data_IF_315693367010
#
_entry.id   IF_315693367010
#
_cell.length_a   1.000
_cell.length_b   1.000
_cell.length_c   1.000
_cell.angle_alpha   90.00
_cell.angle_beta   90.00
_cell.angle_gamma   90.00
#
_symmetry.space_group_name_H-M   'P 1'
#
loop_
_entity.id
_entity.type
_entity.pdbx_description
1 polymer ?
#
# COMPACT_ATOMS: atom_id res chain seq x y z
N UNK A 1 3.05 -48.05 20.34
CA UNK A 1 1.67 -48.18 20.82
C UNK A 1 0.77 -47.26 20.22
N UNK A 2 -0.21 -48.07 19.51
CA UNK A 2 -0.83 -47.95 17.99
C UNK A 2 -2.27 -47.45 18.87
N UNK A 3 -3.16 -46.23 18.36
CA UNK A 3 -4.38 -46.12 19.02
C UNK A 3 -5.46 -45.85 17.33
N UNK A 4 -6.41 -46.49 17.09
CA UNK A 4 -7.15 -46.28 16.35
C UNK A 4 -8.07 -46.42 17.10
N UNK A 5 -9.19 -45.31 16.57
CA UNK A 5 -10.38 -44.80 16.63
C UNK A 5 -10.89 -43.70 16.31
N UNK A 6 -12.25 -43.45 15.04
CA UNK A 6 -13.04 -44.69 15.15
C UNK A 6 -13.66 -43.27 14.38
N UNK A 7 -14.54 -43.91 13.11
CA UNK A 7 -15.36 -43.69 12.07
C UNK A 7 -16.54 -43.05 12.75
N UNK A 8 -17.31 -42.34 12.59
CA UNK A 8 -18.43 -41.37 12.98
C UNK A 8 -19.20 -41.01 12.09
N UNK A 9 -20.07 -41.20 10.88
CA UNK A 9 -20.89 -40.73 9.96
C UNK A 9 -22.40 -40.35 10.63
N UNK A 10 -22.66 -39.22 10.62
CA UNK A 10 -23.54 -38.64 11.00
C UNK A 10 -24.74 -38.10 9.85
N UNK A 11 -25.06 -38.65 8.95
CA UNK A 11 -26.21 -38.27 7.55
C UNK A 11 -27.83 -37.01 8.46
N UNK A 12 -27.13 -36.36 8.38
CA UNK A 12 -28.59 -35.11 8.70
C UNK A 12 -28.87 -34.59 7.86
N UNK A 13 -30.12 -34.89 7.21
CA UNK A 13 -30.84 -34.54 6.03
C UNK A 13 -31.80 -33.35 6.65
N UNK A 14 -31.70 -32.06 6.44
CA UNK A 14 -32.16 -30.94 6.67
C UNK A 14 -33.04 -30.64 5.41
N UNK A 15 -33.90 -30.41 5.08
CA UNK A 15 -34.33 -29.54 3.99
C UNK A 15 -35.51 -28.38 4.11
N UNK A 16 -35.08 -27.60 4.25
CA UNK A 16 -36.05 -26.17 3.99
C UNK A 16 -34.84 -25.21 3.33
N UNK A 17 -35.60 -24.55 2.29
CA UNK A 17 -36.51 -23.66 1.70
C UNK A 17 -36.71 -22.27 2.56
N UNK A 18 -36.63 -21.43 1.55
CA UNK A 18 -36.57 -19.95 1.41
C UNK A 18 -35.87 -19.01 2.15
N UNK A 19 -35.48 -18.13 1.59
CA UNK A 19 -35.61 -17.10 1.38
C UNK A 19 -34.22 -16.55 0.30
N UNK A 20 -34.88 -16.13 -1.04
CA UNK A 20 -34.09 -15.32 -2.58
C UNK A 20 -33.98 -13.85 -1.84
N UNK A 21 -33.16 -13.57 -0.10
CA UNK A 21 -33.00 -12.62 -0.21
C UNK A 21 -31.52 -12.04 -1.31
N UNK A 22 -31.67 -11.37 -1.99
CA UNK A 22 -30.34 -10.89 -2.81
C UNK A 22 -29.50 -10.21 -1.56
N UNK A 23 -28.85 -11.13 -1.43
CA UNK A 23 -27.84 -10.70 0.00
C UNK A 23 -26.52 -10.07 -1.10
N UNK A 24 -27.26 -8.43 -0.90
CA UNK A 24 -26.28 -7.19 -1.94
C UNK A 24 -24.98 -7.35 -0.78
N UNK A 25 -24.24 -8.45 -0.88
CA UNK A 25 -22.86 -8.28 -0.14
C UNK A 25 -21.96 -7.14 -1.25
N UNK A 26 -22.29 -6.46 -0.40
CA UNK A 26 -21.02 -5.01 -0.79
C UNK A 26 -19.85 -5.83 -0.73
N UNK A 27 -19.32 -5.90 -2.12
CA UNK A 27 -18.20 -6.63 -2.01
C UNK A 27 -16.87 -5.48 -1.64
N UNK A 28 -16.70 -5.50 -0.32
CA UNK A 28 -15.91 -4.66 0.65
C UNK A 28 -14.25 -5.46 -0.11
N UNK A 29 -13.66 -4.29 -0.76
CA UNK A 29 -12.03 -4.09 -1.10
C UNK A 29 -11.25 -3.94 0.52
N UNK A 30 -10.89 -5.75 0.49
CA UNK A 30 -9.65 -6.04 1.80
C UNK A 30 -8.61 -5.45 1.06
N UNK A 31 -7.67 -4.87 1.64
CA UNK A 31 -6.43 -4.43 1.60
C UNK A 31 -5.97 -5.27 2.78
N UNK A 32 -4.34 -6.30 2.07
CA UNK A 32 -3.52 -6.87 3.38
C UNK A 32 -2.20 -7.07 3.25
N UNK A 33 -1.19 -6.99 3.61
CA UNK A 33 0.13 -7.06 3.37
C UNK A 33 1.14 -6.72 4.73
N UNK A 34 2.32 -6.56 4.73
CA UNK A 34 3.07 -5.83 5.35
C UNK A 34 4.21 -4.63 5.29
N UNK A 35 4.22 -3.90 6.42
CA UNK A 35 4.91 -2.65 6.40
C UNK A 35 6.41 -2.44 7.14
N UNK A 36 7.15 -2.27 6.55
CA UNK A 36 8.47 -1.82 6.72
C UNK A 36 9.31 -0.83 5.95
N UNK A 37 10.23 -0.43 6.98
CA UNK A 37 10.99 0.85 6.73
C UNK A 37 12.20 0.24 5.62
N UNK A 38 13.02 1.11 4.78
CA UNK A 38 14.15 0.63 4.19
C UNK A 38 15.38 0.65 5.36
N UNK A 39 16.04 -0.51 5.14
CA UNK A 39 16.68 -0.89 6.11
C UNK A 39 17.94 -2.02 5.84
N UNK A 40 18.94 -2.05 6.38
CA UNK A 40 20.09 -2.58 5.78
C UNK A 40 19.58 -4.27 6.08
N UNK A 41 20.35 -4.83 5.20
CA UNK A 41 20.27 -6.23 5.01
C UNK A 41 21.28 -7.03 6.01
N UNK A 42 22.09 -6.32 6.90
CA UNK A 42 22.91 -6.85 7.95
C UNK A 42 22.65 -5.41 8.65
N UNK A 43 23.52 -6.05 10.41
CA UNK A 43 23.92 -5.33 11.24
C UNK A 43 25.26 -4.75 10.97
N UNK A 44 25.82 -4.36 11.81
CA UNK A 44 27.34 -3.69 12.23
C UNK A 44 28.31 -4.92 12.42
N UNK A 45 27.96 -6.43 12.57
CA UNK A 45 28.79 -7.19 12.34
C UNK A 45 28.93 -8.00 11.09
N UNK A 46 28.09 -7.66 10.04
CA UNK A 46 27.51 -8.21 8.86
C UNK A 46 26.51 -9.37 8.91
N UNK A 47 25.83 -9.72 10.12
CA UNK A 47 24.90 -10.43 10.64
C UNK A 47 23.52 -9.90 9.67
N UNK A 48 22.96 -11.19 9.64
CA UNK A 48 21.68 -10.87 8.64
C UNK A 48 20.85 -10.68 9.52
N UNK A 49 19.68 -9.22 9.15
CA UNK A 49 19.12 -8.12 9.80
C UNK A 49 17.51 -8.38 9.52
N UNK A 50 16.16 -8.24 10.45
CA UNK A 50 15.39 -7.61 9.59
C UNK A 50 14.65 -6.63 9.41
N UNK A 51 14.26 -6.16 8.62
CA UNK A 51 13.61 -4.61 8.63
C UNK A 51 12.96 -4.30 9.72
N UNK A 52 13.04 -2.79 10.03
CA UNK A 52 12.57 -2.54 10.96
C UNK A 52 10.82 -2.28 10.23
N UNK A 53 10.13 -2.59 11.45
CA UNK A 53 8.25 -2.25 11.11
C UNK A 53 7.98 -1.11 11.83
N UNK A 54 6.97 -0.24 10.74
CA UNK A 54 6.42 0.95 11.38
C UNK A 54 5.96 0.51 13.22
N UNK A 55 6.01 1.60 14.17
CA UNK A 55 5.30 1.32 15.37
C UNK A 55 3.47 1.09 14.74
N UNK A 56 2.66 0.15 16.14
CA UNK A 56 1.54 0.33 15.65
C UNK A 56 0.38 1.16 15.52
N UNK A 57 -0.27 1.38 13.89
CA UNK A 57 -1.24 2.79 14.42
C UNK A 57 -2.66 2.38 13.13
N UNK A 58 -3.47 2.69 13.57
CA UNK A 58 -4.79 2.89 12.65
C UNK A 58 -5.20 3.45 11.67
N UNK A 59 -4.64 4.93 11.50
CA UNK A 59 -4.86 5.64 10.95
C UNK A 59 -3.58 6.11 9.83
N UNK A 60 -3.12 5.19 9.33
CA UNK A 60 -2.65 5.55 8.23
C UNK A 60 -3.03 5.50 6.83
N UNK A 61 -2.64 6.71 6.05
CA UNK A 61 -3.31 7.40 5.28
C UNK A 61 -2.81 6.70 4.03
N UNK A 62 -3.71 6.17 3.34
CA UNK A 62 -3.80 5.35 2.37
C UNK A 62 -4.23 6.24 0.91
N UNK A 63 -3.76 5.93 0.03
CA UNK A 63 -4.04 6.20 -1.35
C UNK A 63 -3.92 5.52 -2.44
N UNK A 64 -5.15 4.79 -3.51
CA UNK A 64 -4.70 3.71 -4.02
C UNK A 64 -5.00 4.68 -5.85
N UNK A 65 -4.12 4.57 -6.75
CA UNK A 65 -4.50 5.06 -8.31
C UNK A 65 -4.51 4.02 -9.01
N UNK A 66 -5.92 3.52 -9.73
CA UNK A 66 -5.82 2.72 -10.72
C UNK A 66 -5.56 3.60 -12.01
N UNK A 67 -4.82 3.45 -13.21
CA UNK A 67 -4.72 3.79 -14.75
C UNK A 67 -5.12 2.86 -15.34
N UNK A 68 -6.06 2.97 -16.37
CA UNK A 68 -6.24 2.31 -17.47
C UNK A 68 -7.04 2.83 -18.63
N UNK A 69 -7.28 1.97 -19.11
CA UNK A 69 -8.78 2.58 -20.86
C UNK A 69 -9.66 2.38 -20.71
N UNK A 70 -10.58 2.58 -21.43
CA UNK A 70 -11.79 2.55 -21.13
C UNK A 70 -12.43 3.17 -22.24
N UNK A 71 -13.51 2.70 -22.58
CA UNK A 71 -14.58 3.75 -23.93
C UNK A 71 -14.81 4.83 -22.87
N UNK A 72 -14.87 6.01 -23.00
CA UNK A 72 -15.96 7.25 -22.01
C UNK A 72 -16.57 7.73 -23.22
N UNK A 73 -17.80 8.11 -22.57
CA UNK A 73 -18.84 8.64 -23.14
C UNK A 73 -19.84 10.14 -22.43
N UNK A 74 -20.35 11.03 -23.20
CA UNK A 74 -20.78 11.97 -22.33
C UNK A 74 -20.01 13.30 -22.29
N UNK A 75 -18.84 13.37 -22.13
CA UNK A 75 -17.47 14.22 -21.65
C UNK A 75 -17.31 15.19 -23.22
N UNK A 76 -17.17 16.66 -22.78
CA UNK A 76 -17.10 17.43 -24.11
C UNK A 76 -16.06 17.11 -24.26
N UNK A 77 -15.49 17.77 -25.70
CA UNK A 77 -14.18 17.54 -26.89
C UNK A 77 -13.01 17.99 -25.60
N UNK A 78 -12.94 18.58 -25.30
CA UNK A 78 -11.42 19.21 -24.36
C UNK A 78 -10.85 18.38 -23.46
N UNK A 79 -12.22 17.42 -22.80
CA UNK A 79 -11.65 16.09 -21.92
C UNK A 79 -11.70 15.18 -22.20
N UNK A 80 -11.65 14.78 -23.69
CA UNK A 80 -10.82 13.87 -24.61
C UNK A 80 -9.80 14.16 -25.10
N UNK A 81 -8.79 14.22 -24.40
CA UNK A 81 -7.69 14.53 -25.06
C UNK A 81 -6.48 13.59 -25.64
N UNK A 82 -7.08 12.14 -24.80
CA UNK A 82 -7.00 11.27 -25.19
C UNK A 82 -7.66 10.05 -26.24
N UNK A 83 -7.15 9.23 -27.12
CA UNK A 83 -7.51 8.63 -28.11
C UNK A 83 -8.22 7.30 -28.02
N UNK A 84 -7.02 7.37 -26.87
CA UNK A 84 -6.97 5.59 -26.37
C UNK A 84 -7.47 5.36 -25.14
N UNK A 85 -8.77 6.39 -24.61
CA UNK A 85 -9.59 6.82 -23.23
C UNK A 85 -8.70 6.31 -22.20
N UNK A 86 -8.05 6.97 -22.09
CA UNK A 86 -6.98 6.61 -20.62
C UNK A 86 -8.30 7.16 -19.28
N UNK A 87 -8.06 6.44 -18.21
CA UNK A 87 -8.56 7.18 -17.58
C UNK A 87 -7.88 6.80 -16.13
N UNK A 88 -8.37 7.71 -14.68
CA UNK A 88 -7.47 7.31 -13.66
C UNK A 88 -8.81 6.96 -12.42
N UNK A 89 -8.86 6.45 -12.05
CA UNK A 89 -9.56 6.02 -10.57
C UNK A 89 -8.47 6.19 -9.52
N UNK A 90 -9.14 7.36 -8.56
CA UNK A 90 -8.18 7.78 -7.33
C UNK A 90 -9.32 7.28 -6.16
N UNK A 91 -8.24 6.71 -4.82
CA UNK A 91 -9.28 6.25 -4.13
C UNK A 91 -8.36 6.91 -2.68
N UNK A 92 -8.66 7.66 -1.77
CA UNK A 92 -8.30 7.60 -0.22
C UNK A 92 -8.90 6.62 0.47
N UNK A 93 -7.88 6.21 1.48
CA UNK A 93 -8.83 5.20 2.47
C UNK A 93 -7.54 5.07 4.00
N UNK A 94 -7.76 4.06 4.51
CA UNK A 94 -6.83 3.93 5.56
C UNK A 94 -6.79 2.60 6.11
N UNK A 95 -5.27 2.63 6.76
CA UNK A 95 -4.87 1.16 6.70
C UNK A 95 -4.17 1.01 8.57
N UNK A 96 -4.55 -0.10 9.22
CA UNK A 96 -4.03 -0.15 10.23
C UNK A 96 -3.04 -0.94 10.57
N UNK A 97 -1.70 -0.68 11.13
CA UNK A 97 -0.50 -1.37 10.98
C UNK A 97 -0.36 -2.15 12.21
N UNK A 98 -0.24 -3.45 12.38
CA UNK A 98 0.14 -4.34 13.57
C UNK A 98 1.59 -4.59 14.12
N UNK A 99 1.57 -4.95 14.74
CA UNK A 99 2.90 -5.19 15.70
C UNK A 99 4.07 -5.72 15.06
N UNK A 100 4.09 -6.60 14.34
CA UNK A 100 4.40 -7.58 13.43
C UNK A 100 5.05 -7.23 11.83
N UNK A 101 4.23 -5.71 11.92
CA UNK A 101 4.14 -4.68 10.02
C UNK A 101 3.11 -5.13 9.30
N UNK A 102 2.07 -6.37 10.11
CA UNK A 102 1.19 -6.67 9.12
C UNK A 102 -0.17 -5.68 9.21
N UNK A 103 -0.41 -4.98 7.93
CA UNK A 103 -1.13 -4.66 7.38
C UNK A 103 -2.46 -4.78 7.01
N UNK A 104 -3.53 -3.99 7.27
CA UNK A 104 -5.03 -4.54 6.98
C UNK A 104 -5.64 -2.97 6.49
N UNK A 105 -5.92 -2.74 5.78
CA UNK A 105 -6.93 -1.69 4.93
C UNK A 105 -8.24 -1.80 4.77
N UNK A 106 -9.34 -1.46 4.27
CA UNK A 106 -10.26 -0.84 3.89
C UNK A 106 -10.78 -0.11 3.08
N UNK A 107 -11.02 0.09 1.75
CA UNK A 107 -11.65 1.38 1.03
C UNK A 107 -12.92 1.33 0.94
N UNK A 108 -13.83 0.86 1.82
CA UNK A 108 -15.39 0.69 2.08
C UNK A 108 -15.95 2.00 2.09
N UNK A 109 -15.02 3.39 2.93
CA UNK A 109 -15.30 4.40 2.99
C UNK A 109 -14.61 5.43 2.28
N UNK A 110 -13.90 4.70 1.37
CA UNK A 110 -13.22 5.80 0.38
C UNK A 110 -14.10 6.60 -0.29
N UNK A 111 -13.45 8.07 -0.79
CA UNK A 111 -13.90 9.06 -1.83
C UNK A 111 -13.18 8.04 -3.28
N UNK A 112 -14.53 8.26 -4.37
CA UNK A 112 -13.31 7.66 -5.63
C UNK A 112 -14.29 8.66 -6.58
N UNK A 113 -12.97 8.90 -7.19
CA UNK A 113 -12.84 10.41 -8.31
C UNK A 113 -12.27 9.45 -9.43
N UNK A 114 -13.42 9.40 -10.25
CA UNK A 114 -12.42 8.69 -11.82
C UNK A 114 -12.61 10.20 -12.96
N UNK A 115 -11.44 10.11 -13.27
CA UNK A 115 -10.73 11.66 -14.33
C UNK A 115 -10.12 11.29 -15.39
N UNK A 116 -10.46 11.37 -16.60
CA UNK A 116 -9.60 11.66 -17.55
C UNK A 116 -8.20 12.01 -17.29
N UNK A 117 -6.87 11.93 -17.93
CA UNK A 117 -6.19 12.81 -18.35
C UNK A 117 -6.08 13.99 -18.01
N UNK A 118 -7.19 14.95 -18.17
CA UNK A 118 -7.24 16.06 -18.59
C UNK A 118 -7.37 16.77 -17.03
N UNK A 119 -8.02 15.33 -16.26
CA UNK A 119 -8.51 15.85 -14.79
C UNK A 119 -10.18 16.15 -14.60
N UNK A 120 -10.70 15.90 -16.17
CA UNK A 120 -12.39 16.00 -16.08
C UNK A 120 -12.97 14.53 -15.77
N UNK A 121 -13.88 14.89 -14.47
CA UNK A 121 -14.28 13.30 -13.81
C UNK A 121 -15.59 12.88 -15.04
N UNK A 122 -15.93 11.59 -14.81
CA UNK A 122 -16.04 11.22 -15.86
C UNK A 122 -17.28 10.14 -14.85
N UNK A 123 -18.29 10.77 -15.39
CA UNK A 123 -19.75 10.34 -15.26
C UNK A 123 -20.12 9.11 -15.79
N UNK A 124 -19.61 8.65 -16.39
CA UNK A 124 -20.60 7.28 -17.90
C UNK A 124 -18.75 6.36 -18.42
N UNK A 125 -18.70 5.16 -18.26
CA UNK A 125 -17.23 4.32 -18.64
C UNK A 125 -17.58 3.23 -18.36
N UNK A 126 -17.10 2.48 -19.39
CA UNK A 126 -17.40 1.27 -19.86
C UNK A 126 -15.38 1.14 -19.90
N UNK A 127 -15.15 0.00 -19.03
CA UNK A 127 -13.83 -0.29 -18.69
C UNK A 127 -13.46 -1.54 -19.68
N UNK A 128 -12.12 -0.98 -20.09
CA UNK A 128 -11.63 -1.82 -21.40
C UNK A 128 -10.28 -2.43 -20.10
N UNK A 129 -9.43 -2.00 -20.09
CA UNK A 129 -8.29 -2.64 -19.26
C UNK A 129 -7.92 -2.15 -17.99
N UNK A 130 -7.45 -2.26 -17.05
CA UNK A 130 -6.65 -1.53 -16.07
C UNK A 130 -5.19 -1.83 -15.88
N UNK A 131 -4.07 -1.36 -16.65
CA UNK A 131 -2.97 -1.60 -16.73
C UNK A 131 -1.52 -1.64 -15.53
N UNK A 132 -2.17 -0.65 -14.54
CA UNK A 132 -1.54 -0.69 -13.53
C UNK A 132 -1.96 -0.26 -12.04
N UNK A 133 -1.88 -0.22 -10.93
CA UNK A 133 -2.57 0.11 -9.58
C UNK A 133 -1.15 0.26 -8.75
N UNK A 134 -1.10 1.91 -8.16
CA UNK A 134 0.04 2.37 -7.57
C UNK A 134 -0.97 2.80 -6.31
N UNK A 135 -0.38 1.53 -5.32
CA UNK A 135 -0.59 1.99 -3.89
C UNK A 135 -0.06 3.08 -3.06
N UNK A 136 -0.41 4.12 -2.37
CA UNK A 136 0.66 5.18 -1.96
C UNK A 136 0.47 4.87 -0.11
N UNK A 137 0.75 5.18 0.43
CA UNK A 137 0.56 4.59 2.03
C UNK A 137 2.17 5.90 2.38
N UNK A 138 1.19 6.23 3.56
CA UNK A 138 2.17 7.80 4.40
C UNK A 138 1.58 7.75 5.54
N UNK A 139 2.59 7.37 6.69
CA UNK A 139 2.92 7.39 7.81
C UNK A 139 2.89 9.12 8.57
N UNK A 140 2.43 9.57 9.78
CA UNK A 140 2.20 11.03 9.89
C UNK A 140 3.71 10.92 11.25
N UNK A 141 4.75 11.94 10.64
CA UNK A 141 5.98 12.27 11.33
C UNK A 141 5.94 12.66 12.71
N UNK A 142 5.47 11.39 13.55
CA UNK A 142 5.22 10.99 14.75
C UNK A 142 6.96 11.28 15.55
N UNK A 143 7.50 11.33 16.49
CA UNK A 143 8.31 10.96 17.41
C UNK A 143 9.14 9.53 17.34
N UNK A 144 8.14 8.91 17.24
CA UNK A 144 7.91 6.99 17.59
C UNK A 144 8.57 6.76 15.79
N UNK A 145 7.61 7.19 15.12
CA UNK A 145 8.13 7.05 13.64
C UNK A 145 8.80 7.50 12.78
N UNK A 146 9.28 8.70 13.44
CA UNK A 146 11.05 9.21 12.52
C UNK A 146 11.83 8.29 13.22
N UNK A 147 11.71 8.30 14.72
CA UNK A 147 13.03 7.33 15.09
C UNK A 147 13.48 6.54 14.40
N UNK A 148 12.48 5.28 14.20
CA UNK A 148 12.55 4.36 13.53
C UNK A 148 13.17 3.92 12.40
N UNK A 149 11.81 5.01 11.72
CA UNK A 149 12.63 5.35 10.00
C UNK A 149 13.58 5.66 10.13
N UNK A 150 14.75 6.64 10.43
CA UNK A 150 15.68 7.23 10.28
C UNK A 150 17.04 6.33 11.26
N UNK A 151 16.71 5.65 12.20
CA UNK A 151 17.30 4.57 12.45
C UNK A 151 17.64 3.52 11.56
N UNK A 152 16.55 3.17 10.89
CA UNK A 152 16.20 2.00 9.59
C UNK A 152 17.18 2.60 8.16
N UNK A 153 16.86 3.50 8.10
CA UNK A 153 17.31 4.47 6.87
C UNK A 153 19.15 4.97 7.50
N UNK A 154 19.55 5.40 8.32
CA UNK A 154 20.64 5.41 8.74
C UNK A 154 21.37 4.49 8.38
N UNK A 155 20.69 3.05 8.95
CA UNK A 155 21.90 1.62 8.85
C UNK A 155 22.21 1.25 6.90
N UNK A 156 20.77 1.52 6.34
CA UNK A 156 20.97 1.48 4.87
C UNK A 156 21.91 1.83 3.94
N UNK A 157 21.86 3.52 4.60
CA UNK A 157 22.97 4.52 3.73
C UNK A 157 24.10 4.11 4.61
N UNK A 158 24.51 3.59 5.61
CA UNK A 158 25.93 2.79 6.23
C UNK A 158 25.83 1.74 5.50
N UNK A 159 25.19 1.01 5.04
CA UNK A 159 25.32 -0.47 4.62
C UNK A 159 26.19 0.02 2.93
N UNK A 160 25.38 0.63 2.23
CA UNK A 160 25.93 1.53 0.78
C UNK A 160 26.99 1.49 1.03
N UNK A 161 27.39 3.04 1.94
CA UNK A 161 28.68 3.69 2.13
C UNK A 161 29.73 3.30 2.47
N UNK A 162 30.10 2.07 3.49
CA UNK A 162 30.81 1.53 4.37
C UNK A 162 31.21 -0.12 3.38
N UNK A 163 30.97 -0.25 1.76
CA UNK A 163 30.87 -1.60 1.53
C UNK A 163 32.60 -1.39 0.64
N UNK A 164 33.36 -2.27 1.03
CA UNK A 164 34.81 -2.66 1.20
C UNK A 164 35.51 -1.55 1.45
N UNK A 165 35.41 -1.18 3.30
CA UNK A 165 35.78 -0.41 3.96
C UNK A 165 36.64 -1.54 4.76
N UNK A 166 37.90 -1.67 5.23
CA UNK A 166 39.05 -1.80 6.19
C UNK A 166 38.28 -2.76 7.25
N UNK A 167 37.63 -1.57 7.60
CA UNK A 167 36.55 -1.72 8.85
C UNK A 167 35.22 -1.60 8.71
N UNK A 168 34.31 -2.11 8.46
CA UNK A 168 33.39 -2.41 8.18
C UNK A 168 32.43 -1.90 9.35
N UNK A 169 32.41 -2.81 10.36
CA UNK A 169 31.84 -2.84 11.29
C UNK A 169 31.80 -1.17 12.08
N UNK A 170 33.16 -0.49 11.96
CA UNK A 170 33.41 0.62 12.69
C UNK A 170 32.76 1.58 11.73
N UNK A 171 33.06 1.50 10.65
CA UNK A 171 32.28 2.56 9.18
C UNK A 171 30.64 2.66 9.52
N UNK A 172 30.42 1.10 9.37
CA UNK A 172 28.82 1.23 9.84
C UNK A 172 28.36 2.11 10.95
N UNK A 173 28.55 1.55 12.11
CA UNK A 173 28.67 2.38 13.30
C UNK A 173 28.35 3.79 13.41
N UNK A 174 29.43 3.97 13.25
CA UNK A 174 29.39 5.44 12.61
C UNK A 174 28.30 6.33 11.53
N UNK A 175 28.65 5.55 10.38
CA UNK A 175 27.95 6.36 9.53
C UNK A 175 26.21 6.34 9.60
N UNK A 176 26.26 5.52 10.14
CA UNK A 176 24.38 5.33 10.81
C UNK A 176 24.45 6.02 11.92
N UNK A 177 24.96 5.89 12.75
CA UNK A 177 24.48 7.34 13.67
C UNK A 177 23.96 8.88 12.89
N UNK A 178 25.22 9.17 12.39
CA UNK A 178 25.41 10.01 11.72
C UNK A 178 24.05 10.55 10.72
N UNK A 179 23.73 9.65 9.63
CA UNK A 179 23.09 9.57 8.83
C UNK A 179 21.62 9.82 9.64
N UNK A 180 21.42 9.03 10.66
CA UNK A 180 20.14 8.69 11.87
C UNK A 180 20.26 10.43 12.21
N UNK A 181 20.93 11.20 12.83
CA UNK A 181 20.99 12.25 13.43
C UNK A 181 20.16 13.64 12.31
N UNK A 182 20.73 13.11 11.01
CA UNK A 182 20.29 14.15 10.13
C UNK A 182 19.12 13.89 9.73
N UNK A 183 18.71 12.98 9.43
CA UNK A 183 17.36 12.52 9.25
C UNK A 183 16.24 13.09 9.87
N UNK A 184 16.69 12.55 11.44
CA UNK A 184 15.53 12.78 12.56
C UNK A 184 15.20 14.18 12.30
N UNK A 185 16.69 15.25 12.18
CA UNK A 185 16.44 16.83 12.36
C UNK A 185 15.67 16.87 10.64
N UNK A 186 15.07 16.68 10.05
CA UNK A 186 14.84 16.48 8.50
C UNK A 186 13.04 15.98 8.97
N UNK A 187 13.12 14.78 9.42
CA UNK A 187 11.88 14.30 9.75
C UNK A 187 10.77 14.92 10.68
N UNK A 188 11.13 15.68 11.92
CA UNK A 188 10.43 16.37 12.70
C UNK A 188 10.12 17.49 12.42
N UNK A 189 11.28 18.41 11.45
CA UNK A 189 10.69 19.78 11.07
C UNK A 189 9.88 19.93 9.94
N UNK A 190 9.26 18.39 9.09
CA UNK A 190 8.21 18.60 7.68
C UNK A 190 7.24 18.17 8.68
N UNK A 191 6.29 18.78 7.80
CA UNK A 191 4.76 18.24 7.93
C UNK A 191 4.34 17.27 7.43
N UNK A 192 4.90 16.63 6.79
CA UNK A 192 4.71 15.61 5.72
C UNK A 192 5.22 14.21 6.22
N UNK A 193 4.68 13.19 5.86
CA UNK A 193 4.37 11.74 6.08
C UNK A 193 5.64 10.94 5.77
N UNK A 194 6.34 10.28 6.11
CA UNK A 194 7.19 9.04 5.61
C UNK A 194 6.40 8.12 4.60
N UNK A 195 7.00 7.88 3.85
CA UNK A 195 5.97 7.44 2.11
C UNK A 195 6.60 6.31 2.03
N UNK A 196 6.07 5.33 1.27
CA UNK A 196 5.70 3.58 0.75
C UNK A 196 4.76 3.85 -0.36
N UNK A 197 5.65 3.66 -1.56
CA UNK A 197 4.58 3.53 -2.97
C UNK A 197 5.28 2.10 -3.41
N UNK A 198 3.99 1.61 -3.72
CA UNK A 198 4.15 0.27 -3.94
C UNK A 198 3.31 -0.37 -5.73
N UNK A 199 3.43 -0.80 -6.46
CA UNK A 199 2.56 -0.97 -8.21
C UNK A 199 2.17 -2.50 -8.14
N UNK A 200 0.94 -2.42 -8.49
CA UNK A 200 0.61 -3.98 -8.81
C UNK A 200 0.24 -3.76 -10.26
N UNK A 201 0.30 -4.83 -10.36
CA UNK A 201 0.03 -5.94 -11.87
C UNK A 201 -1.30 -5.91 -12.38
N UNK A 202 -1.85 -5.31 -13.17
CA UNK A 202 -3.27 -6.08 -14.02
C UNK A 202 -3.62 -6.84 -13.41
N UNK A 203 -3.27 -7.57 -13.57
CA UNK A 203 -2.96 -9.58 -13.70
C UNK A 203 -4.44 -9.89 -12.33
N UNK A 204 -4.08 -8.52 -11.32
CA UNK A 204 -4.58 -8.74 -10.15
C UNK A 204 -6.11 -8.23 -10.48
N UNK A 205 -6.60 -8.15 -11.10
CA UNK A 205 -7.75 -7.38 -11.73
C UNK A 205 -8.65 -8.22 -12.23
N UNK A 206 -9.48 -8.73 -12.35
CA UNK A 206 -10.31 -9.86 -13.37
C UNK A 206 -11.40 -8.61 -13.76
N UNK A 207 -12.32 -8.93 -14.37
CA UNK A 207 -13.03 -7.83 -15.43
C UNK A 207 -14.23 -6.87 -14.47
N UNK A 208 -13.28 -6.27 -14.23
CA UNK A 208 -14.17 -4.59 -13.31
C UNK A 208 -14.65 -3.84 -14.20
N UNK A 209 -16.16 -3.93 -13.39
CA UNK A 209 -17.02 -2.92 -14.38
C UNK A 209 -17.19 -1.64 -13.78
N UNK A 210 -17.47 -0.53 -14.36
CA UNK A 210 -17.29 0.45 -14.25
C UNK A 210 -18.24 0.74 -12.86
N UNK A 211 -18.88 0.19 -12.02
CA UNK A 211 -20.33 0.09 -10.91
C UNK A 211 -18.64 -0.55 -9.92
N UNK A 212 -18.46 -1.52 -10.17
CA UNK A 212 -17.19 -2.00 -9.46
C UNK A 212 -16.40 -1.04 -8.93
N UNK A 213 -15.89 -0.14 -9.96
CA UNK A 213 -14.79 1.26 -9.44
C UNK A 213 -15.33 2.12 -8.64
N UNK A 214 -16.16 2.44 -8.74
CA UNK A 214 -16.89 3.29 -8.36
C UNK A 214 -17.58 3.66 -6.59
N UNK A 215 -17.64 1.72 -6.45
CA UNK A 215 -18.11 1.27 -5.28
C UNK A 215 -16.81 1.25 -4.48
N UNK A 216 -15.78 1.38 -5.12
CA UNK A 216 -14.32 0.88 -4.65
C UNK A 216 -14.62 -0.90 -4.12
N UNK A 217 -15.02 -1.64 -5.13
CA UNK A 217 -15.29 -3.28 -4.91
C UNK A 217 -14.12 -3.68 -6.09
N UNK A 218 -13.28 -3.82 -5.31
CA UNK A 218 -11.73 -4.16 -6.17
C UNK A 218 -11.63 -5.63 -5.82
N UNK A 219 -11.84 -6.57 -4.45
CA UNK A 219 -11.83 -7.32 -4.39
C UNK A 219 -10.92 -7.65 -3.08
N UNK A 220 -9.61 -8.28 -2.91
CA UNK A 220 -8.88 -8.38 -2.11
C UNK A 220 -7.29 -7.96 -2.71
N UNK A 221 -6.73 -6.99 -2.22
CA UNK A 221 -5.49 -6.44 -2.82
C UNK A 221 -4.56 -7.12 -1.53
N UNK A 222 -3.81 -7.59 -1.91
CA UNK A 222 -2.14 -7.90 -1.13
C UNK A 222 -1.20 -7.08 -1.59
N UNK A 223 -0.42 -6.56 -0.89
CA UNK A 223 0.44 -6.02 -1.21
C UNK A 223 1.73 -5.27 0.28
N UNK A 224 3.13 -5.47 -0.22
CA UNK A 224 3.87 -5.40 1.07
C UNK A 224 4.18 -3.44 0.44
N UNK A 225 4.64 -2.74 1.70
CA UNK A 225 4.55 -1.46 1.44
C UNK A 225 6.33 -1.40 2.62
N UNK A 226 7.08 -0.91 1.74
CA UNK A 226 8.68 -0.24 1.89
C UNK A 226 8.31 1.02 2.08
N UNK A 227 8.71 1.88 3.09
CA UNK A 227 8.63 3.27 3.37
C UNK A 227 10.07 3.61 3.59
N UNK A 228 10.45 4.51 2.32
CA UNK A 228 12.02 4.89 2.11
C UNK A 228 12.42 5.83 1.53
N UNK A 229 11.46 6.70 2.21
CA UNK A 229 11.58 8.62 2.04
C UNK A 229 10.54 9.06 2.43
N UNK A 230 11.35 10.69 2.62
CA UNK A 230 10.49 11.44 3.20
C UNK A 230 10.35 12.80 2.18
N UNK A 231 8.96 12.77 1.83
CA UNK A 231 8.14 13.96 0.80
C UNK A 231 7.80 14.88 1.12
N UNK A 232 8.46 16.13 0.44
CA UNK A 232 8.29 17.70 0.89
C UNK A 232 6.83 18.18 0.57
N UNK A 233 6.58 19.02 1.31
CA UNK A 233 5.29 19.52 1.38
C UNK A 233 3.75 19.92 -0.09
N UNK A 234 4.96 19.86 -1.03
CA UNK A 234 4.03 20.55 -2.33
C UNK A 234 3.77 19.27 -3.13
N UNK A 235 4.60 18.51 -2.41
CA UNK A 235 4.16 16.89 -3.28
C UNK A 235 4.75 17.12 -5.20
N UNK A 236 6.11 17.83 -4.92
CA UNK A 236 6.43 17.83 -5.66
C UNK A 236 7.75 17.17 -5.27
N UNK A 237 8.05 15.79 -6.24
CA UNK A 237 8.95 15.26 -6.06
C UNK A 237 10.59 16.34 -6.97
N UNK A 238 11.27 16.80 -5.97
CA UNK A 238 12.96 17.31 -6.42
C UNK A 238 13.43 16.56 -7.50
#
# INVERSE_FOLDING_TARGET
MSIRVGFLAFVSLVACTSDDGADTTVTETAITGRAVYRDATTDHAGTVRHPATPPPQEDVKLRLRLEGTATIRGLAPDCLLDPAGRFEARYAGTLAIGENGACTGSLADASTELVTGAGCVISDLEVGLIDHVVVRAELAPTTSNCETYCDAHGRAEAEQACTGATTAAECRATYAADAAAACKTGCMQRTHGIVAESTLSADAFDELDAGDLRAAALGELAFDLTFDHIEPADGRSE
#
